data_IF_415251554510
#
_entry.id   IF_415251554510
#
_cell.length_a   1.000
_cell.length_b   1.000
_cell.length_c   1.000
_cell.angle_alpha   90.00
_cell.angle_beta   90.00
_cell.angle_gamma   90.00
#
_symmetry.space_group_name_H-M   'P 1'
#
loop_
_entity.id
_entity.type
_entity.pdbx_description
1 polymer ?
#
# COMPACT_ATOMS: atom_id res chain seq x y z
N UNK A 1 -12.97 -29.18 97.57
CA UNK A 1 -12.75 -30.16 96.40
C UNK A 1 -11.81 -28.85 95.87
N UNK A 2 -10.23 -28.68 96.08
CA UNK A 2 -9.21 -27.52 95.67
C UNK A 2 -8.93 -27.86 94.39
N UNK A 3 -9.70 -26.37 93.52
CA UNK A 3 -8.71 -26.23 92.32
C UNK A 3 -7.16 -25.47 92.73
N UNK A 4 -6.23 -26.09 91.53
CA UNK A 4 -5.05 -25.27 91.56
C UNK A 4 -4.74 -24.13 90.92
N UNK A 5 -4.40 -23.09 90.84
CA UNK A 5 -3.75 -21.94 90.23
C UNK A 5 -2.90 -22.19 89.15
N UNK A 6 -3.30 -22.07 87.66
CA UNK A 6 -1.88 -21.94 86.76
C UNK A 6 -1.30 -20.60 86.69
N UNK A 7 0.20 -20.54 87.33
CA UNK A 7 0.88 -19.15 86.53
C UNK A 7 1.19 -19.14 85.20
N UNK A 8 1.35 -18.01 84.60
CA UNK A 8 1.24 -17.53 83.05
C UNK A 8 2.85 -17.40 82.87
N UNK A 9 3.82 -18.32 81.94
CA UNK A 9 5.27 -18.11 81.22
C UNK A 9 5.16 -16.62 80.60
N UNK A 10 5.88 -15.77 80.66
CA UNK A 10 6.92 -14.44 80.45
C UNK A 10 7.04 -14.68 79.18
N UNK A 11 6.26 -14.41 77.68
CA UNK A 11 6.89 -14.46 76.45
C UNK A 11 8.03 -12.96 76.38
N UNK A 12 9.00 -13.50 75.94
CA UNK A 12 10.19 -12.39 75.77
C UNK A 12 9.99 -12.22 74.18
N UNK A 13 10.15 -11.26 73.45
CA UNK A 13 9.87 -10.88 72.53
C UNK A 13 11.13 -10.65 71.77
N UNK A 14 11.73 -11.50 71.05
CA UNK A 14 12.42 -12.02 69.73
C UNK A 14 11.78 -10.53 68.65
N UNK A 15 12.54 -9.15 68.25
CA UNK A 15 13.10 -8.38 67.24
C UNK A 15 13.44 -9.77 66.14
N UNK A 16 12.91 -9.70 65.48
CA UNK A 16 13.64 -9.93 63.89
C UNK A 16 13.55 -8.63 63.13
N UNK A 17 15.10 -8.28 62.92
CA UNK A 17 15.01 -7.62 61.43
C UNK A 17 15.08 -7.77 60.51
N UNK A 18 14.01 -8.06 59.52
CA UNK A 18 13.86 -7.96 58.59
C UNK A 18 14.72 -6.85 57.58
N UNK A 19 15.57 -7.01 57.31
CA UNK A 19 16.28 -6.75 55.77
C UNK A 19 15.81 -6.73 54.64
N UNK A 20 14.62 -6.15 53.77
CA UNK A 20 14.25 -6.03 52.89
C UNK A 20 15.41 -5.34 51.50
N UNK A 21 15.86 -6.88 50.94
CA UNK A 21 16.34 -6.56 49.60
C UNK A 21 15.89 -5.86 48.80
N UNK A 22 15.52 -5.13 48.14
CA UNK A 22 15.17 -4.03 47.02
C UNK A 22 15.92 -4.16 46.01
N UNK A 23 15.32 -5.26 45.52
CA UNK A 23 15.95 -6.36 44.03
C UNK A 23 15.34 -5.19 42.96
N UNK A 24 16.21 -3.39 42.38
CA UNK A 24 15.66 -3.07 41.48
C UNK A 24 14.89 -4.26 39.99
N UNK A 25 13.22 -4.19 39.72
CA UNK A 25 12.92 -4.63 38.58
C UNK A 25 13.42 -3.91 37.13
N UNK A 26 14.71 -3.84 36.93
CA UNK A 26 15.38 -3.85 35.85
C UNK A 26 14.19 -4.45 34.59
N UNK A 27 12.61 -3.65 34.20
CA UNK A 27 11.77 -3.21 33.07
C UNK A 27 12.81 -3.82 32.27
N UNK A 28 12.78 -5.04 31.14
CA UNK A 28 13.02 -5.44 29.92
C UNK A 28 12.22 -4.17 29.23
N UNK A 29 12.44 -3.10 29.03
CA UNK A 29 11.86 -2.13 27.65
C UNK A 29 11.86 -3.07 26.49
N UNK A 30 10.75 -3.02 26.14
CA UNK A 30 10.19 -3.84 24.62
C UNK A 30 11.85 -2.71 23.84
N UNK A 31 12.06 -3.26 22.84
CA UNK A 31 12.86 -2.43 22.38
C UNK A 31 11.80 -1.38 21.65
N UNK A 32 11.80 -0.18 21.93
CA UNK A 32 10.94 0.65 21.37
C UNK A 32 11.14 0.30 19.36
N UNK A 33 10.30 -0.07 18.59
CA UNK A 33 10.37 -0.17 17.37
C UNK A 33 10.65 1.42 16.65
N UNK A 34 12.09 1.36 16.04
CA UNK A 34 12.08 2.88 15.56
C UNK A 34 10.65 3.36 14.43
N UNK A 35 10.54 4.49 15.00
CA UNK A 35 9.14 4.96 14.01
C UNK A 35 9.82 4.97 12.69
N UNK A 36 8.59 4.70 11.66
CA UNK A 36 8.43 3.98 10.44
C UNK A 36 9.32 5.32 9.72
N UNK A 37 10.20 5.02 8.95
CA UNK A 37 11.33 6.26 8.07
C UNK A 37 10.16 6.64 6.92
N UNK A 38 9.24 6.38 6.74
CA UNK A 38 8.28 6.59 5.34
C UNK A 38 7.04 6.57 5.75
N UNK A 39 5.96 5.91 4.65
CA UNK A 39 4.79 6.41 4.44
C UNK A 39 4.36 5.00 5.80
N UNK A 40 3.14 5.27 7.00
CA UNK A 40 2.39 4.49 7.89
C UNK A 40 0.96 4.82 7.34
N UNK A 41 0.38 3.28 8.30
CA UNK A 41 -0.80 2.86 8.29
C UNK A 41 -1.53 3.62 10.30
N UNK A 42 -2.25 4.14 10.20
CA UNK A 42 -2.92 5.01 11.09
C UNK A 42 -4.01 4.73 11.19
N UNK A 43 -4.82 4.24 12.25
CA UNK A 43 -6.49 4.54 12.56
C UNK A 43 -7.60 4.52 10.91
N UNK A 44 -6.73 3.08 9.94
CA UNK A 44 -7.17 3.01 8.68
C UNK A 44 -6.80 4.43 8.02
N UNK A 45 -6.11 5.06 7.76
CA UNK A 45 -5.38 6.11 6.95
C UNK A 45 -3.93 6.04 6.87
N UNK A 46 -3.38 6.28 5.32
CA UNK A 46 -2.52 6.32 4.67
C UNK A 46 -1.67 7.75 5.10
N UNK A 47 -0.54 7.52 6.10
CA UNK A 47 0.33 9.02 6.20
C UNK A 47 1.52 8.91 5.77
N UNK A 48 2.25 9.98 5.59
CA UNK A 48 3.35 10.29 5.02
C UNK A 48 4.28 10.40 6.70
N UNK A 49 5.55 10.25 6.25
CA UNK A 49 6.82 10.26 6.88
C UNK A 49 6.41 11.21 8.26
N UNK A 50 5.64 12.32 7.75
CA UNK A 50 5.74 13.83 8.44
C UNK A 50 4.43 13.62 9.06
N UNK A 51 3.74 12.47 8.49
CA UNK A 51 2.26 12.23 9.96
C UNK A 51 1.18 13.15 8.82
N UNK A 52 1.08 13.56 7.96
CA UNK A 52 0.02 14.00 7.24
C UNK A 52 -0.70 13.00 6.41
N UNK A 53 -1.56 12.83 6.16
CA UNK A 53 -2.56 12.11 5.60
C UNK A 53 -2.34 12.09 4.09
N UNK A 54 -1.82 11.44 3.38
CA UNK A 54 -2.02 10.83 1.81
C UNK A 54 -2.78 10.15 1.31
N UNK A 55 -3.44 10.70 0.35
CA UNK A 55 -4.66 10.26 -0.12
C UNK A 55 -3.93 9.93 -1.99
N UNK A 56 -4.12 8.73 -2.99
CA UNK A 56 -3.56 8.97 -3.82
C UNK A 56 -4.69 9.23 -5.00
N UNK A 57 -4.15 10.03 -5.65
CA UNK A 57 -4.82 10.28 -6.78
C UNK A 57 -3.93 9.86 -8.07
N UNK A 58 -3.85 9.01 -9.07
CA UNK A 58 -3.29 8.53 -9.68
C UNK A 58 -3.81 7.74 -10.92
N UNK A 59 -2.71 6.61 -11.73
CA UNK A 59 -2.94 6.19 -12.90
C UNK A 59 -2.04 4.61 -12.78
N UNK A 60 -2.55 3.82 -13.34
CA UNK A 60 -1.33 2.35 -13.63
C UNK A 60 -1.16 2.99 -14.87
N UNK A 61 0.63 2.42 -14.82
CA UNK A 61 1.18 2.22 -16.07
C UNK A 61 2.21 1.07 -16.05
N UNK A 62 2.34 0.77 -17.83
CA UNK A 62 2.05 -0.64 -18.32
C UNK A 62 3.75 -0.57 -18.42
N UNK A 63 4.22 -1.05 -17.46
CA UNK A 63 5.77 -0.61 -17.74
C UNK A 63 6.77 -1.92 -18.12
N UNK A 64 6.43 -2.87 -17.62
CA UNK A 64 6.84 -4.22 -18.08
C UNK A 64 6.69 -4.52 -19.46
N UNK A 65 5.44 -3.90 -20.04
CA UNK A 65 5.22 -4.29 -21.21
C UNK A 65 6.05 -3.20 -22.31
N UNK A 66 5.69 -2.31 -22.16
CA UNK A 66 6.53 -0.42 -22.65
C UNK A 66 7.62 -0.24 -21.90
N UNK A 67 9.04 -0.55 -21.57
CA UNK A 67 10.36 -0.04 -20.70
C UNK A 67 10.64 1.10 -21.53
N UNK A 68 10.62 1.24 -22.53
CA UNK A 68 10.89 1.93 -23.66
C UNK A 68 9.74 3.59 -23.16
N UNK A 69 8.63 3.57 -22.57
CA UNK A 69 8.03 4.87 -22.06
C UNK A 69 7.99 5.40 -21.24
N UNK A 70 8.87 5.10 -20.70
CA UNK A 70 9.12 5.73 -19.05
C UNK A 70 9.28 7.15 -19.20
N UNK A 71 8.81 8.03 -19.64
CA UNK A 71 8.30 9.41 -20.20
C UNK A 71 6.79 9.51 -19.86
N UNK A 72 6.23 8.31 -19.76
CA UNK A 72 5.12 8.48 -19.57
C UNK A 72 4.96 8.49 -17.83
N UNK A 73 5.66 8.78 -17.09
CA UNK A 73 5.66 9.22 -15.47
C UNK A 73 5.55 10.41 -15.48
N UNK A 74 6.68 11.57 -16.49
CA UNK A 74 6.29 12.91 -16.22
C UNK A 74 5.04 13.39 -16.77
N UNK A 75 4.86 12.45 -17.92
CA UNK A 75 3.00 13.14 -18.59
C UNK A 75 1.96 12.52 -17.70
N UNK A 76 2.07 11.33 -16.71
CA UNK A 76 1.18 11.41 -16.02
C UNK A 76 1.00 12.68 -14.61
N UNK A 77 2.47 12.91 -14.23
CA UNK A 77 2.71 14.08 -13.31
C UNK A 77 1.74 15.20 -14.42
N UNK A 78 2.24 15.26 -14.97
CA UNK A 78 1.50 16.40 -15.97
C UNK A 78 0.20 17.11 -15.66
N UNK A 79 -0.42 15.57 -15.71
CA UNK A 79 -1.80 15.44 -15.31
C UNK A 79 -2.45 15.70 -14.41
N UNK A 80 -1.78 16.12 -13.23
CA UNK A 80 -1.70 16.86 -11.66
C UNK A 80 -1.61 15.09 -10.98
N UNK A 81 -1.95 14.02 -11.58
CA UNK A 81 -1.45 13.12 -10.64
C UNK A 81 -0.38 13.20 -9.83
N UNK A 82 -0.54 12.69 -8.72
CA UNK A 82 0.22 12.11 -6.90
C UNK A 82 0.86 10.58 -6.86
N UNK A 83 0.21 10.36 -8.01
CA UNK A 83 0.83 8.58 -7.33
C UNK A 83 0.18 8.12 -8.86
N UNK A 84 1.78 7.15 -9.08
CA UNK A 84 1.82 6.18 -10.17
C UNK A 84 2.11 5.18 -10.03
N UNK A 85 0.77 3.52 -10.25
CA UNK A 85 1.32 2.55 -10.30
C UNK A 85 1.62 1.84 -11.19
N UNK A 86 2.95 1.11 -11.40
CA UNK A 86 3.70 0.89 -12.05
C UNK A 86 4.13 -1.01 -11.68
N UNK A 87 3.36 -1.17 -13.12
CA UNK A 87 3.31 -2.84 -14.09
C UNK A 87 4.48 -2.79 -13.48
N UNK A 88 5.16 -4.00 -12.67
CA UNK A 88 6.61 -4.70 -13.31
C UNK A 88 5.89 -6.11 -13.12
N UNK A 89 7.31 -7.32 -13.71
CA UNK A 89 7.26 -8.60 -13.83
C UNK A 89 8.45 -8.71 -12.93
N UNK A 90 8.35 -10.77 -12.44
CA UNK A 90 9.43 -10.96 -11.76
C UNK A 90 10.08 -12.35 -12.48
N UNK A 91 9.75 -12.21 -13.62
CA UNK A 91 9.83 -12.97 -14.76
C UNK A 91 9.39 -14.52 -14.93
N UNK A 92 8.17 -14.74 -14.51
CA UNK A 92 7.77 -15.88 -14.61
C UNK A 92 6.89 -15.77 -15.70
N UNK A 93 6.24 -15.39 -15.92
CA UNK A 93 5.07 -14.94 -17.00
C UNK A 93 5.44 -14.05 -18.07
N UNK A 94 6.34 -12.62 -17.55
CA UNK A 94 7.06 -11.48 -18.58
C UNK A 94 8.24 -11.78 -18.28
N UNK A 95 9.30 -10.63 -18.82
CA UNK A 95 10.30 -10.13 -19.06
C UNK A 95 10.69 -9.55 -17.36
N UNK A 96 11.62 -9.75 -16.96
CA UNK A 96 11.87 -9.54 -15.37
C UNK A 96 12.38 -8.14 -15.75
N UNK A 97 12.15 -7.14 -14.81
CA UNK A 97 12.37 -6.00 -14.27
C UNK A 97 13.62 -6.00 -13.50
N UNK A 98 14.84 -6.28 -13.58
CA UNK A 98 15.85 -5.87 -13.10
C UNK A 98 16.00 -4.71 -11.79
N UNK A 99 16.87 -5.03 -10.77
CA UNK A 99 16.92 -4.19 -10.40
C UNK A 99 17.42 -2.55 -10.47
N UNK A 100 18.03 -2.40 -11.85
CA UNK A 100 18.47 -1.10 -12.28
C UNK A 100 17.25 -0.34 -12.77
N UNK A 101 16.62 -1.21 -13.69
CA UNK A 101 15.29 -0.78 -14.34
C UNK A 101 14.23 -0.30 -13.29
N UNK A 102 14.37 -1.17 -12.06
CA UNK A 102 13.77 -0.46 -10.92
C UNK A 102 14.05 0.59 -10.21
N UNK A 103 15.21 0.67 -9.76
CA UNK A 103 15.93 2.05 -9.35
C UNK A 103 15.80 3.16 -10.55
N UNK A 104 15.81 2.95 -11.91
CA UNK A 104 15.37 3.51 -12.47
C UNK A 104 13.89 4.44 -12.24
N UNK A 105 12.64 3.39 -12.56
CA UNK A 105 11.16 3.71 -12.28
C UNK A 105 11.47 4.93 -10.96
N UNK A 106 11.63 4.35 -10.17
CA UNK A 106 12.05 4.67 -8.93
C UNK A 106 12.29 6.45 -8.75
N UNK A 107 13.47 6.39 -8.92
CA UNK A 107 14.07 7.38 -9.79
C UNK A 107 13.41 8.53 -10.46
N UNK A 108 12.33 7.91 -11.43
CA UNK A 108 11.89 8.94 -12.49
C UNK A 108 10.46 9.76 -11.44
N UNK A 109 10.22 8.16 -10.75
CA UNK A 109 8.60 9.04 -9.61
C UNK A 109 9.09 10.15 -9.09
N UNK A 110 10.33 10.27 -8.36
CA UNK A 110 10.97 10.94 -7.24
C UNK A 110 11.08 11.96 -8.32
N UNK A 111 11.81 12.54 -9.41
CA UNK A 111 11.83 13.48 -10.14
C UNK A 111 10.90 14.02 -10.24
N UNK A 112 9.81 13.52 -10.88
CA UNK A 112 8.35 13.95 -11.32
C UNK A 112 7.57 14.27 -9.93
N UNK A 113 8.27 13.96 -8.89
CA UNK A 113 7.28 14.49 -7.46
C UNK A 113 5.88 13.37 -7.46
N UNK A 114 5.93 12.39 -8.08
CA UNK A 114 4.80 11.03 -7.95
C UNK A 114 5.42 10.08 -6.92
N UNK A 115 4.72 9.59 -5.80
CA UNK A 115 4.57 8.67 -4.91
C UNK A 115 4.35 7.23 -6.40
N UNK A 116 5.18 6.27 -5.58
CA UNK A 116 5.40 4.63 -7.07
C UNK A 116 4.85 4.15 -6.10
N UNK A 117 3.91 2.92 -6.84
CA UNK A 117 3.24 1.89 -6.35
C UNK A 117 3.86 0.92 -6.88
N UNK A 118 4.92 -0.12 -6.56
CA UNK A 118 5.22 -0.93 -7.79
C UNK A 118 4.72 -2.31 -7.19
N UNK A 119 4.49 -2.90 -8.22
CA UNK A 119 3.36 -4.21 -8.36
C UNK A 119 3.87 -5.32 -9.38
N UNK A 120 4.18 -6.18 -9.15
CA UNK A 120 3.90 -7.59 -9.58
C UNK A 120 3.31 -7.72 -10.46
N UNK A 121 2.79 -8.41 -11.64
CA UNK A 121 2.08 -8.59 -12.42
C UNK A 121 1.67 -10.03 -12.44
N UNK A 122 2.83 -10.60 -12.22
CA UNK A 122 2.85 -12.18 -12.41
C UNK A 122 2.34 -12.93 -11.93
N UNK A 123 1.64 -12.52 -10.84
CA UNK A 123 0.56 -13.10 -9.67
C UNK A 123 -1.06 -13.09 -10.28
N UNK A 124 -1.13 -12.44 -11.60
CA UNK A 124 -2.85 -12.02 -11.70
C UNK A 124 -3.29 -13.39 -12.34
N UNK A 125 -4.40 -13.50 -11.66
CA UNK A 125 -5.41 -15.21 -11.81
C UNK A 125 -4.45 -16.35 -11.57
N UNK A 126 -3.47 -16.10 -10.42
CA UNK A 126 -2.83 -17.66 -10.00
C UNK A 126 -3.92 -18.44 -9.26
N UNK A 127 -3.77 -19.74 -10.51
CA UNK A 127 -5.03 -20.74 -9.96
C UNK A 127 -5.96 -20.91 -11.43
N UNK A 128 -5.77 -20.08 -11.84
CA UNK A 128 -7.00 -19.78 -13.24
C UNK A 128 -6.04 -19.85 -14.44
N UNK A 129 -4.97 -18.27 -14.35
CA UNK A 129 -4.34 -18.01 -15.53
C UNK A 129 -3.02 -19.05 -15.29
N UNK A 130 -2.74 -19.49 -16.38
CA UNK A 130 -1.75 -20.04 -16.90
C UNK A 130 -0.19 -19.46 -17.07
N UNK A 131 1.31 -19.52 -15.93
CA UNK A 131 2.22 -18.81 -16.16
C UNK A 131 1.84 -18.35 -15.13
N UNK A 132 0.83 -17.76 -14.17
CA UNK A 132 0.68 -16.95 -13.02
C UNK A 132 1.32 -17.89 -11.70
N UNK A 133 2.13 -16.73 -11.10
CA UNK A 133 3.06 -16.87 -9.70
C UNK A 133 2.51 -16.95 -8.59
N UNK A 134 2.60 -17.18 -7.85
CA UNK A 134 2.61 -16.99 -6.07
C UNK A 134 2.49 -16.10 -5.95
N UNK A 135 2.40 -15.42 -4.54
CA UNK A 135 2.54 -14.34 -3.57
C UNK A 135 4.07 -14.95 -2.71
N UNK A 136 4.10 -15.88 -2.60
CA UNK A 136 5.37 -16.61 -1.99
C UNK A 136 6.73 -15.82 -3.25
N UNK A 137 6.80 -16.34 -4.60
CA UNK A 137 7.59 -15.98 -5.21
C UNK A 137 7.89 -14.55 -5.68
N UNK A 138 6.53 -13.65 -5.73
CA UNK A 138 7.10 -12.30 -6.11
C UNK A 138 7.26 -12.12 -5.10
N UNK A 139 6.90 -12.47 -3.41
CA UNK A 139 8.02 -11.68 -2.23
C UNK A 139 9.48 -11.55 -2.31
N UNK A 140 9.90 -13.27 -2.96
CA UNK A 140 10.95 -13.48 -3.57
C UNK A 140 11.58 -12.15 -4.83
N UNK A 141 11.15 -12.21 -5.45
CA UNK A 141 11.51 -10.96 -6.00
C UNK A 141 11.44 -9.81 -5.60
N UNK A 142 11.16 -9.03 -4.66
CA UNK A 142 11.37 -8.12 -4.08
C UNK A 142 12.62 -8.06 -3.20
N UNK A 143 12.55 -9.06 -2.88
CA UNK A 143 13.89 -9.36 -1.26
C UNK A 143 15.48 -9.21 -2.69
N UNK A 144 15.24 -10.00 -3.82
CA UNK A 144 15.88 -10.01 -4.29
C UNK A 144 16.46 -8.47 -5.09
N UNK A 145 15.48 -7.64 -5.45
CA UNK A 145 15.96 -6.59 -5.60
C UNK A 145 15.87 -5.40 -4.36
N UNK A 146 16.25 -5.93 -3.63
CA UNK A 146 15.76 -4.61 -1.93
C UNK A 146 16.96 -3.46 -2.43
N UNK A 147 17.87 -3.52 -2.48
CA UNK A 147 19.00 -2.69 -2.62
C UNK A 147 17.96 -1.40 -3.83
N UNK A 148 17.35 -1.65 -4.76
CA UNK A 148 16.73 -0.88 -5.36
C UNK A 148 15.44 -0.15 -4.75
N UNK A 149 15.32 -0.42 -3.55
CA UNK A 149 14.13 -0.27 -2.83
C UNK A 149 14.47 0.41 -1.20
N UNK A 150 15.64 0.15 -1.13
CA UNK A 150 16.65 0.48 -0.16
C UNK A 150 16.29 2.12 0.57
N UNK A 151 15.95 2.83 1.87
CA UNK A 151 16.07 4.54 1.64
C UNK A 151 14.57 4.68 1.09
N UNK A 152 14.24 4.00 0.48
CA UNK A 152 13.00 5.19 -0.47
C UNK A 152 11.40 4.60 0.21
N UNK A 153 11.30 4.29 1.47
CA UNK A 153 9.68 4.46 2.04
C UNK A 153 8.83 5.33 2.40
N UNK A 154 9.88 6.55 2.58
CA UNK A 154 9.11 7.64 2.14
C UNK A 154 8.62 8.18 0.60
N UNK A 155 8.92 7.27 -0.20
CA UNK A 155 8.34 7.11 -2.07
C UNK A 155 7.83 6.49 -2.45
N UNK A 156 8.24 5.08 -1.89
CA UNK A 156 7.66 4.19 -2.49
C UNK A 156 6.95 3.10 -1.62
N UNK A 157 5.61 2.45 -2.25
CA UNK A 157 4.71 1.39 -1.25
C UNK A 157 4.69 0.01 -2.09
N UNK A 158 4.88 -0.51 -1.83
CA UNK A 158 5.40 -2.01 -2.29
C UNK A 158 3.81 -3.05 -2.80
N UNK A 159 3.38 -3.01 -3.53
CA UNK A 159 2.26 -3.82 -3.76
C UNK A 159 2.58 -5.14 -4.00
N UNK A 160 2.49 -6.40 -3.44
CA UNK A 160 3.18 -7.62 -3.43
C UNK A 160 3.08 -8.51 -4.89
N UNK A 161 1.58 -8.13 -5.26
CA UNK A 161 1.53 -8.78 -6.43
C UNK A 161 -0.38 -8.16 -6.78
N UNK A 162 -0.13 -8.29 -8.47
CA UNK A 162 -1.39 -7.77 -8.39
C UNK A 162 -2.32 -9.37 -8.86
N UNK A 163 -3.54 -8.81 -8.44
CA UNK A 163 -5.00 -9.77 -8.80
C UNK A 163 -4.33 -11.61 -7.73
N UNK A 164 -4.21 -12.07 -7.15
CA UNK A 164 -3.39 -13.11 -6.23
C UNK A 164 -3.91 -13.95 -6.77
N UNK A 165 -5.15 -14.48 -7.09
CA UNK A 165 -5.91 -15.48 -7.17
C UNK A 165 -6.97 -15.05 -8.01
N UNK A 166 -7.37 -15.60 -9.43
CA UNK A 166 -8.63 -15.82 -10.02
C UNK A 166 -9.40 -16.25 -8.55
N UNK A 167 -11.02 -17.25 -9.50
CA UNK A 167 -11.73 -17.79 -9.03
C UNK A 167 -11.51 -18.97 -8.45
N UNK A 168 -10.49 -19.87 -8.97
CA UNK A 168 -10.02 -20.87 -8.28
C UNK A 168 -9.20 -20.67 -7.03
N UNK A 169 -9.48 -21.40 -5.84
CA UNK A 169 -8.27 -21.30 -4.72
C UNK A 169 -8.14 -19.74 -4.05
N UNK A 170 -9.36 -19.16 -4.24
CA UNK A 170 -9.23 -17.67 -3.95
C UNK A 170 -8.98 -17.79 -1.88
N UNK A 171 -9.62 -18.95 -1.59
CA UNK A 171 -9.62 -18.81 -0.10
C UNK A 171 -8.46 -18.94 0.66
N UNK A 172 -7.07 -19.44 -0.33
CA UNK A 172 -6.01 -19.58 0.57
C UNK A 172 -4.98 -17.95 0.59
N UNK A 173 -5.72 -16.69 -0.21
CA UNK A 173 -5.59 -15.59 -0.13
C UNK A 173 -4.97 -14.80 1.22
N UNK A 174 -5.87 -15.53 1.99
CA UNK A 174 -5.61 -14.93 3.39
C UNK A 174 -4.47 -15.73 3.90
N UNK A 175 -4.29 -16.74 3.91
CA UNK A 175 -2.62 -17.63 4.53
C UNK A 175 -1.62 -17.30 3.55
N UNK A 176 -1.83 -17.00 2.33
CA UNK A 176 -0.44 -16.97 1.72
C UNK A 176 -0.21 -15.56 1.51
N UNK A 177 -1.38 -14.29 1.97
CA UNK A 177 -0.89 -13.23 1.86
C UNK A 177 -0.32 -12.97 3.24
N UNK A 178 -0.65 -13.52 3.98
CA UNK A 178 0.00 -13.44 5.51
C UNK A 178 1.46 -14.26 5.36
N UNK A 179 1.91 -15.11 4.24
CA UNK A 179 3.22 -15.97 4.74
C UNK A 179 4.12 -14.91 3.47
N UNK A 180 3.30 -14.03 2.92
CA UNK A 180 4.08 -13.08 1.92
C UNK A 180 4.73 -11.79 2.43
N UNK A 181 3.61 -11.27 3.23
CA UNK A 181 4.15 -10.00 4.51
C UNK A 181 4.93 -10.56 5.34
N UNK A 182 4.94 -11.78 5.98
CA UNK A 182 5.99 -12.22 6.69
C UNK A 182 7.62 -12.46 6.48
N UNK A 183 7.41 -13.16 5.20
CA UNK A 183 8.47 -13.00 4.38
C UNK A 183 9.45 -12.37 4.05
N UNK A 184 8.39 -10.77 3.60
CA UNK A 184 9.16 -9.43 2.99
C UNK A 184 9.88 -8.55 4.68
N UNK A 185 8.80 -8.71 5.98
CA UNK A 185 9.22 -7.89 6.85
C UNK A 185 11.01 -8.95 7.53
N UNK A 186 10.52 -10.08 7.76
CA UNK A 186 11.80 -11.14 7.49
C UNK A 186 13.02 -10.64 7.00
N UNK A 187 12.79 -10.37 5.91
CA UNK A 187 13.92 -9.84 4.66
C UNK A 187 14.18 -8.37 5.44
N UNK A 188 13.95 -7.86 5.81
CA UNK A 188 13.93 -6.04 6.47
C UNK A 188 13.61 -5.19 5.76
N UNK A 189 12.29 -5.38 4.67
CA UNK A 189 11.34 -4.70 3.89
C UNK A 189 10.60 -3.91 4.94
N UNK A 190 10.62 -2.50 5.61
CA UNK A 190 9.73 -1.88 6.00
C UNK A 190 8.73 -0.50 5.01
N UNK A 191 8.86 -1.05 3.57
CA UNK A 191 8.03 -0.20 2.93
C UNK A 191 6.28 -0.77 3.77
N UNK A 192 5.45 0.56 3.32
CA UNK A 192 4.46 0.47 3.28
C UNK A 192 4.20 -1.18 2.05
N UNK A 193 3.02 -2.14 2.78
CA UNK A 193 3.03 -2.88 1.58
C UNK A 193 1.55 -2.56 1.09
N UNK A 194 1.04 -3.10 -0.24
CA UNK A 194 -0.04 -3.11 -0.39
C UNK A 194 -0.49 -4.58 -1.12
N UNK A 195 -1.77 -5.11 -0.45
CA UNK A 195 -2.51 -6.42 -0.73
C UNK A 195 -3.68 -6.61 -1.88
N UNK A 196 -3.22 -6.70 -2.76
CA UNK A 196 -5.03 -7.11 -3.88
C UNK A 196 -5.84 -8.22 -3.51
N UNK A 197 -6.78 -7.65 -3.62
CA UNK A 197 -7.84 -8.85 -3.34
C UNK A 197 -7.58 -10.13 -4.65
N UNK A 198 -8.05 -10.87 -3.87
CA UNK A 198 -8.53 -12.09 -4.87
C UNK A 198 -9.55 -12.15 -6.25
N UNK A 199 -9.78 -13.25 -6.87
CA UNK A 199 -11.01 -12.72 -7.43
C UNK A 199 -10.49 -12.17 -8.65
N UNK A 200 -9.77 -12.05 -9.04
CA UNK A 200 -9.43 -11.01 -9.99
C UNK A 200 -9.22 -9.70 -9.21
N UNK A 201 -8.74 -9.54 -8.60
CA UNK A 201 -9.25 -8.22 -7.94
C UNK A 201 -9.98 -7.53 -6.99
N UNK A 202 -11.38 -8.34 -7.66
CA UNK A 202 -12.50 -7.69 -7.46
C UNK A 202 -13.58 -8.21 -5.94
N UNK A 203 -12.67 -9.01 -5.14
CA UNK A 203 -13.05 -9.73 -4.17
C UNK A 203 -14.82 -10.29 -3.95
N UNK A 204 -15.39 -10.82 -5.53
CA UNK A 204 -16.62 -10.90 -5.40
C UNK A 204 -17.10 -12.35 -4.38
N UNK A 205 -16.31 -12.77 -3.70
CA UNK A 205 -16.44 -13.54 -2.79
C UNK A 205 -16.37 -13.24 -1.15
N UNK A 206 -16.06 -11.72 -0.87
CA UNK A 206 -15.59 -11.62 0.63
C UNK A 206 -14.62 -11.81 0.87
N UNK A 207 -13.44 -12.74 0.39
CA UNK A 207 -12.10 -13.47 1.08
C UNK A 207 -11.42 -12.16 1.70
N UNK A 208 -11.42 -11.22 1.14
CA UNK A 208 -10.31 -10.21 1.59
C UNK A 208 -11.20 -9.08 2.35
N UNK A 209 -12.29 -9.03 2.07
CA UNK A 209 -13.39 -8.11 3.33
C UNK A 209 -13.65 -9.16 4.18
N UNK A 210 -13.82 -10.20 4.67
CA UNK A 210 -13.96 -10.36 6.02
C UNK A 210 -12.62 -11.05 6.65
N UNK A 211 -11.65 -11.26 5.90
CA UNK A 211 -10.04 -11.22 6.56
C UNK A 211 -8.87 -10.52 6.55
N UNK A 212 -9.32 -9.45 6.05
CA UNK A 212 -8.31 -8.06 6.53
C UNK A 212 -8.02 -7.47 7.57
N UNK A 213 -8.76 -7.55 8.36
CA UNK A 213 -8.73 -7.70 10.04
C UNK A 213 -7.18 -8.69 10.36
N UNK A 214 -7.42 -9.69 9.72
CA UNK A 214 -7.03 -10.96 10.35
C UNK A 214 -5.45 -11.17 9.64
N UNK A 215 -4.90 -10.33 8.79
CA UNK A 215 -4.12 -10.03 7.67
C UNK A 215 -3.08 -8.76 8.29
N UNK A 216 -3.79 -7.69 8.56
CA UNK A 216 -3.26 -6.64 8.95
C UNK A 216 -2.77 -6.72 10.26
N UNK A 217 -3.63 -8.05 10.95
CA UNK A 217 -2.80 -8.31 12.47
C UNK A 217 -1.42 -9.23 12.34
N UNK A 218 -1.95 -9.89 11.17
CA UNK A 218 -0.32 -10.47 11.05
C UNK A 218 0.77 -9.76 10.17
N UNK A 219 0.56 -8.60 10.28
CA UNK A 219 1.88 -7.75 10.04
C UNK A 219 2.30 -7.10 11.06
N UNK A 220 3.78 -7.45 11.31
CA UNK A 220 4.19 -7.00 12.64
C UNK A 220 4.75 -5.37 13.03
N UNK A 221 4.84 -4.89 11.89
CA UNK A 221 4.65 -3.47 11.68
C UNK A 221 3.66 -2.85 11.59
N UNK A 222 2.11 -3.63 11.20
CA UNK A 222 0.99 -2.98 11.07
C UNK A 222 1.05 -1.94 9.92
N UNK A 223 1.53 -2.22 8.96
CA UNK A 223 1.59 -1.25 7.52
C UNK A 223 1.17 -1.97 6.62
N UNK A 224 0.25 -2.07 6.33
CA UNK A 224 -0.30 -2.85 4.67
C UNK A 224 -1.29 -1.94 4.73
N UNK A 225 -1.46 -1.47 3.34
CA UNK A 225 -2.92 -1.24 2.68
C UNK A 225 -3.77 -2.27 1.95
N UNK A 226 -4.61 -2.37 2.14
CA UNK A 226 -5.41 -3.10 0.94
C UNK A 226 -6.15 -2.87 -0.08
N UNK A 227 -5.93 -3.39 -1.07
CA UNK A 227 -6.27 -2.97 -2.43
C UNK A 227 -7.49 -3.72 -3.20
N UNK A 228 -8.46 -3.46 -3.94
CA UNK A 228 -9.60 -3.68 -4.52
C UNK A 228 -9.83 -3.40 -5.86
N UNK A 229 -9.83 -4.09 -6.93
CA UNK A 229 -9.77 -4.03 -8.20
C UNK A 229 -11.69 -3.74 -8.28
N UNK A 230 -11.71 -2.06 -8.66
CA UNK A 230 -13.36 -2.46 -9.15
C UNK A 230 -13.57 -2.30 -10.86
N UNK A 231 -14.00 -3.08 -11.26
CA UNK A 231 -14.74 -3.68 -12.07
C UNK A 231 -16.18 -4.03 -12.21
N UNK A 232 -16.87 -4.98 -13.19
CA UNK A 232 -18.41 -5.31 -13.33
C UNK A 232 -18.73 -5.94 -12.43
N UNK A 233 -18.24 -6.43 -11.16
CA UNK A 233 -18.82 -6.96 -9.44
C UNK A 233 -19.26 -5.43 -9.29
N UNK A 234 -18.63 -4.30 -9.83
CA UNK A 234 -19.25 -3.02 -8.88
C UNK A 234 -19.77 -1.79 -9.87
N UNK A 235 -21.16 -2.66 -10.41
CA UNK A 235 -22.41 -1.88 -11.10
C UNK A 235 -22.87 -0.92 -10.78
N UNK A 236 -22.95 -0.75 -9.18
CA UNK A 236 -23.54 0.05 -8.73
C UNK A 236 -23.19 0.74 -8.04
N UNK A 237 -23.33 2.19 -7.30
CA UNK A 237 -23.31 3.64 -6.58
C UNK A 237 -23.53 2.02 -5.13
N UNK A 238 -24.55 1.37 -5.38
CA UNK A 238 -24.69 1.10 -3.57
C UNK A 238 -23.65 -0.67 -3.33
N UNK A 239 -23.18 -1.20 -4.59
CA UNK A 239 -22.37 -2.17 -3.95
C UNK A 239 -21.10 -1.77 -3.75
N UNK A 240 -20.26 -0.41 -4.56
CA UNK A 240 -19.34 0.44 -3.84
C UNK A 240 -18.91 0.62 -3.09
N UNK A 241 -20.48 1.73 -2.28
CA UNK A 241 -20.36 2.13 -0.83
C UNK A 241 -20.23 1.16 -0.02
N UNK A 242 -21.05 -0.24 -0.18
CA UNK A 242 -21.25 -1.33 1.04
C UNK A 242 -19.56 -2.03 1.30
N UNK A 243 -18.72 -2.26 -0.07
CA UNK A 243 -17.60 -2.53 0.23
C UNK A 243 -16.92 -1.26 0.89
N UNK A 244 -16.65 -0.40 -0.03
CA UNK A 244 -15.62 0.74 0.98
C UNK A 244 -16.01 0.98 2.06
N UNK A 245 -17.17 1.14 2.57
CA UNK A 245 -17.65 1.78 3.90
C UNK A 245 -17.14 0.96 4.86
N UNK A 246 -17.07 -0.52 4.81
CA UNK A 246 -17.04 -2.02 5.74
C UNK A 246 -15.02 -1.49 5.91
N UNK A 247 -14.81 -1.54 5.22
CA UNK A 247 -13.14 -0.97 5.49
C UNK A 247 -12.82 0.24 6.33
N UNK A 248 -13.74 1.19 6.11
CA UNK A 248 -13.59 2.37 6.69
C UNK A 248 -14.06 2.31 8.46
N UNK A 249 -15.38 1.58 8.10
CA UNK A 249 -15.53 1.33 9.69
C UNK A 249 -14.99 0.77 10.34
N UNK A 250 -14.19 -0.80 9.80
CA UNK A 250 -13.83 -0.85 10.48
C UNK A 250 -12.11 -0.86 10.66
N UNK A 251 -11.95 0.70 10.21
CA UNK A 251 -10.11 1.69 10.37
C UNK A 251 -9.58 0.49 9.41
N UNK A 252 -9.90 0.10 8.47
CA UNK A 252 -8.49 -0.67 7.85
C UNK A 252 -8.39 0.11 6.61
N UNK A 253 -7.31 0.15 6.11
CA UNK A 253 -6.91 1.30 4.78
C UNK A 253 -6.96 0.48 3.57
N UNK A 254 -7.88 0.96 2.50
CA UNK A 254 -8.31 0.68 1.48
C UNK A 254 -8.18 1.76 0.16
N UNK A 255 -7.74 1.05 -0.79
CA UNK A 255 -7.23 1.96 -2.12
C UNK A 255 -8.19 0.96 -3.01
N UNK A 256 -8.76 1.79 -4.02
CA UNK A 256 -9.42 1.64 -5.34
C UNK A 256 -7.85 1.22 -6.56
N UNK A 257 -6.87 0.21 -6.22
CA UNK A 257 -6.30 0.10 -6.80
C UNK A 257 -6.27 -0.02 -8.44
N UNK A 258 -7.40 -0.39 -9.06
CA UNK A 258 -7.61 -0.45 -10.24
C UNK A 258 -9.39 0.05 -10.42
N UNK A 259 -9.78 0.82 -11.49
CA UNK A 259 -10.88 0.60 -12.03
C UNK A 259 -11.10 1.39 -13.54
N UNK A 260 -11.71 0.75 -14.03
CA UNK A 260 -12.29 1.13 -15.63
C UNK A 260 -13.97 1.84 -15.36
N UNK A 261 -14.38 2.44 -16.38
CA UNK A 261 -15.73 2.73 -16.82
C UNK A 261 -16.71 1.91 -17.70
N UNK A 262 -15.70 0.63 -18.11
CA UNK A 262 -16.10 -0.27 -18.83
C UNK A 262 -15.00 -1.57 -18.68
N UNK A 263 -15.96 -2.69 -19.01
CA UNK A 263 -15.06 -4.33 -18.34
C UNK A 263 -15.91 -5.63 -19.39
N UNK A 264 -14.99 -6.15 -19.75
CA UNK A 264 -15.45 -7.70 -20.07
C UNK A 264 -16.49 -8.29 -19.06
N UNK A 265 -16.69 -8.13 -18.04
CA UNK A 265 -17.62 -8.67 -17.08
C UNK A 265 -18.78 -7.06 -16.45
N UNK A 266 -18.67 -6.33 -16.98
CA UNK A 266 -19.93 -5.71 -17.02
C UNK A 266 -19.29 -4.43 -16.84
N UNK A 267 -19.95 -3.18 -16.91
CA UNK A 267 -19.31 -1.64 -16.59
C UNK A 267 -19.13 -1.48 -15.37
N UNK A 268 -18.36 -0.93 -14.51
CA UNK A 268 -18.40 -0.74 -13.09
C UNK A 268 -19.27 0.73 -13.10
N UNK A 269 -19.60 1.58 -11.68
CA UNK A 269 -20.37 2.70 -11.76
C UNK A 269 -18.94 3.22 -11.52
N UNK A 270 -18.38 4.00 -12.20
CA UNK A 270 -16.70 4.92 -11.90
C UNK A 270 -17.35 6.28 -11.17
N UNK A 271 -18.30 7.05 -12.02
CA UNK A 271 -18.53 8.29 -11.01
C UNK A 271 -19.20 7.91 -9.30
N UNK A 272 -19.83 6.29 -9.23
CA UNK A 272 -19.55 6.30 -7.16
C UNK A 272 -18.56 5.61 -7.12
N UNK A 273 -17.42 5.11 -7.63
CA UNK A 273 -16.25 5.15 -7.30
C UNK A 273 -15.43 6.15 -7.01
N UNK A 274 -15.74 6.96 -7.96
CA UNK A 274 -14.43 8.21 -7.52
C UNK A 274 -15.38 8.98 -6.64
N UNK A 275 -16.23 8.86 -6.51
CA UNK A 275 -17.14 10.04 -5.47
C UNK A 275 -17.06 9.67 -3.98
N UNK A 276 -17.60 8.46 -3.82
CA UNK A 276 -17.31 7.43 -2.77
C UNK A 276 -15.85 7.31 -2.22
N UNK A 277 -14.98 7.71 -2.90
CA UNK A 277 -12.99 7.75 -2.93
C UNK A 277 -12.90 9.62 -1.89
N UNK A 278 -13.60 10.07 -2.80
CA UNK A 278 -13.49 11.22 -2.45
C UNK A 278 -14.13 11.94 -1.47
N UNK A 279 -15.43 11.35 -0.98
CA UNK A 279 -16.08 11.15 -0.14
C UNK A 279 -15.32 10.72 1.46
N UNK A 280 -14.76 9.77 1.22
CA UNK A 280 -14.30 8.82 2.20
C UNK A 280 -12.81 9.03 2.88
N UNK A 281 -12.18 9.77 1.69
CA UNK A 281 -10.73 10.37 2.17
C UNK A 281 -9.86 9.13 1.54
N UNK A 282 -9.93 8.24 0.88
CA UNK A 282 -9.26 7.10 0.14
C UNK A 282 -8.79 7.04 -1.05
N UNK A 283 -7.87 6.39 -1.33
CA UNK A 283 -6.80 6.31 -2.92
C UNK A 283 -7.54 5.73 -3.81
N UNK A 284 -7.42 6.57 -5.49
CA UNK A 284 -7.80 5.49 -6.28
C UNK A 284 -6.68 5.75 -6.97
N UNK A 285 -7.03 4.97 -8.15
CA UNK A 285 -5.94 4.27 -9.48
C UNK A 285 -6.99 3.74 -10.66
N UNK A 286 -7.10 4.79 -11.34
CA UNK A 286 -7.59 4.38 -12.98
C UNK A 286 -6.38 3.29 -13.47
N UNK A 287 -6.89 2.36 -14.20
CA UNK A 287 -6.31 1.62 -14.75
C UNK A 287 -6.77 1.90 -16.40
N UNK A 288 -6.10 2.07 -17.52
CA UNK A 288 -4.49 2.29 -17.22
C UNK A 288 -3.82 3.64 -18.86
N UNK A 289 -2.78 3.67 -18.70
CA UNK A 289 -2.25 5.63 -18.81
C UNK A 289 -2.21 5.17 -20.80
N UNK A 290 -1.62 4.00 -21.07
CA UNK A 290 -1.53 3.29 -22.38
C UNK A 290 -1.29 2.15 -22.84
N UNK A 291 -2.00 1.29 -23.88
CA UNK A 291 -1.44 0.05 -23.98
C UNK A 291 -1.94 -1.23 -23.63
N UNK A 292 -2.95 -0.78 -23.37
CA UNK A 292 -3.77 -2.21 -23.32
C UNK A 292 -4.07 -2.90 -24.79
N UNK A 293 -4.05 -4.17 -24.68
CA UNK A 293 -5.04 -5.09 -25.89
C UNK A 293 -5.84 -4.24 -26.54
N UNK A 294 -6.25 -4.94 -27.78
CA UNK A 294 -7.32 -4.26 -28.65
C UNK A 294 -8.54 -4.95 -27.74
N UNK A 295 -8.40 -5.70 -26.95
CA UNK A 295 -10.02 -6.15 -26.12
C UNK A 295 -10.49 -5.13 -24.84
N UNK A 296 -9.28 -4.59 -24.73
CA UNK A 296 -9.67 -3.74 -23.61
C UNK A 296 -8.83 -2.41 -23.60
N UNK A 297 -9.00 -2.08 -25.08
CA UNK A 297 -7.94 -0.22 -25.34
C UNK A 297 -8.65 0.52 -24.80
N UNK A 298 -9.79 0.51 -25.15
CA UNK A 298 -11.31 1.46 -24.34
C UNK A 298 -10.96 1.86 -22.40
N UNK A 299 -9.81 0.97 -22.26
CA UNK A 299 -9.35 1.27 -20.90
C UNK A 299 -7.92 2.38 -20.99
N UNK A 300 -7.27 2.57 -22.23
CA UNK A 300 -6.46 3.97 -22.12
C UNK A 300 -6.86 5.02 -21.97
N UNK A 301 -6.03 5.56 -20.94
CA UNK A 301 -6.33 6.68 -20.85
C UNK A 301 -6.02 8.37 -21.83
N UNK A 302 -4.79 7.42 -22.47
CA UNK A 302 -4.47 8.58 -23.71
C UNK A 302 -4.12 7.57 -25.02
N UNK A 303 -4.40 8.24 -26.18
CA UNK A 303 -4.53 7.43 -27.51
C UNK A 303 -2.42 6.96 -27.44
N UNK A 304 -1.73 6.08 -27.42
CA UNK A 304 -0.88 5.62 -28.07
C UNK A 304 0.18 6.20 -26.98
N UNK A 305 0.61 6.11 -26.67
CA UNK A 305 1.14 7.03 -25.13
C UNK A 305 1.48 8.88 -25.58
N UNK A 306 0.24 9.66 -25.89
CA UNK A 306 0.57 10.79 -26.67
C UNK A 306 -0.26 11.12 -25.42
N UNK A 307 0.29 12.35 -24.41
CA UNK A 307 -0.32 13.10 -23.45
C UNK A 307 -1.13 14.41 -23.53
N UNK A 308 -1.26 14.54 -25.30
CA UNK A 308 -2.09 15.30 -25.24
C UNK A 308 -3.37 14.98 -26.45
N UNK A 309 -3.45 13.87 -26.42
CA UNK A 309 -4.66 12.87 -26.85
C UNK A 309 -5.10 12.31 -26.08
N UNK A 310 -6.11 12.51 -24.68
CA UNK A 310 -6.66 12.04 -23.77
C UNK A 310 -7.60 11.20 -24.40
N UNK A 311 -8.27 10.04 -23.95
CA UNK A 311 -9.68 9.37 -24.50
C UNK A 311 -10.93 9.87 -23.77
N UNK A 312 -11.97 9.56 -24.09
CA UNK A 312 -13.34 9.98 -23.30
C UNK A 312 -13.09 9.34 -21.47
N UNK A 313 -12.31 8.33 -21.75
CA UNK A 313 -11.88 7.76 -20.07
C UNK A 313 -10.98 8.43 -19.33
N UNK A 314 -9.88 9.09 -20.20
CA UNK A 314 -9.30 9.85 -19.84
C UNK A 314 -10.10 11.24 -19.54
N UNK A 315 -10.28 12.02 -20.35
CA UNK A 315 -11.04 12.99 -19.73
C UNK A 315 -12.04 12.70 -18.63
N UNK A 316 -12.90 12.01 -18.48
CA UNK A 316 -13.06 11.45 -17.51
C UNK A 316 -12.53 11.25 -15.97
N UNK A 317 -11.64 10.78 -15.92
CA UNK A 317 -10.34 10.56 -14.83
C UNK A 317 -9.76 11.26 -14.28
N UNK A 318 -9.60 12.30 -15.50
CA UNK A 318 -8.09 13.24 -15.01
C UNK A 318 -9.49 14.94 -14.75
N UNK A 319 -10.23 15.13 -15.46
CA UNK A 319 -10.98 16.05 -15.55
C UNK A 319 -12.56 16.64 -15.05
N UNK A 320 -13.03 15.16 -15.07
CA UNK A 320 -14.21 15.12 -14.51
C UNK A 320 -14.84 15.36 -12.57
N UNK A 321 -16.17 15.03 -12.90
CA UNK A 321 -16.60 15.07 -10.91
C UNK A 321 -15.57 14.43 -10.30
N UNK A 322 -15.09 14.86 -9.36
CA UNK A 322 -14.04 13.71 -8.33
C UNK A 322 -12.96 13.26 -9.24
N UNK A 323 -12.43 14.46 -10.19
CA UNK A 323 -10.97 13.95 -11.27
C UNK A 323 -10.01 14.08 -10.31
N UNK A 324 -8.63 13.62 -10.66
CA UNK A 324 -7.57 14.12 -10.49
C UNK A 324 -6.92 15.60 -10.28
N UNK A 325 -7.32 16.11 -11.14
CA UNK A 325 -6.85 17.16 -11.89
C UNK A 325 -7.48 18.24 -10.45
N UNK A 326 -9.08 18.09 -9.76
CA UNK A 326 -9.12 18.64 -8.51
C UNK A 326 -9.11 18.14 -7.25
N UNK A 327 -8.77 16.89 -7.46
CA UNK A 327 -8.81 16.58 -5.78
C UNK A 327 -7.21 15.86 -5.57
N UNK A 328 -6.33 15.98 -6.33
CA UNK A 328 -5.21 15.73 -6.10
C UNK A 328 -4.37 16.98 -5.33
N UNK A 329 -3.40 15.67 -4.29
CA UNK A 329 -2.52 17.06 -3.78
C UNK A 329 -1.32 15.83 -3.82
N UNK A 330 -0.17 16.58 -4.17
CA UNK A 330 1.30 16.21 -4.24
C UNK A 330 1.60 15.97 -2.60
N UNK A 331 2.27 15.35 -2.40
CA UNK A 331 3.34 14.33 -1.11
C UNK A 331 3.96 15.43 -1.03
N UNK A 332 3.57 15.75 0.75
CA UNK A 332 4.28 16.81 1.17
C UNK A 332 6.47 16.12 1.39
N UNK A 333 6.34 15.07 1.01
CA UNK A 333 7.90 14.76 1.37
C UNK A 333 8.59 15.09 0.14
N UNK A 334 7.81 16.30 -0.75
CA UNK A 334 8.44 16.78 -1.91
C UNK A 334 8.32 18.41 -1.64
N UNK A 335 7.51 18.76 -0.79
CA UNK A 335 7.59 20.26 -0.07
C UNK A 335 8.94 20.83 0.59
N UNK A 336 9.20 19.63 1.66
CA UNK A 336 10.44 20.24 2.67
C UNK A 336 11.73 20.32 1.84
N UNK A 337 11.97 19.97 0.85
CA UNK A 337 12.99 19.91 0.00
C UNK A 337 13.49 21.25 -0.33
N UNK A 338 12.66 22.80 -0.51
CA UNK A 338 13.11 24.09 -0.85
C UNK A 338 13.30 24.61 -0.06
N UNK A 339 13.56 24.55 1.21
CA UNK A 339 14.35 25.51 2.53
C UNK A 339 16.11 25.09 2.75
N UNK A 340 16.67 24.66 1.80
CA UNK A 340 18.55 24.74 1.61
C UNK A 340 18.61 25.84 1.29
N UNK A 341 19.01 26.52 2.38
CA UNK A 341 19.54 27.64 2.03
C UNK A 341 20.83 28.27 1.17
N UNK A 342 20.17 28.93 0.40
CA UNK A 342 21.88 29.40 -0.62
C UNK A 342 23.08 29.65 0.42
N UNK A 343 24.31 29.62 -0.08
CA UNK A 343 25.18 29.62 0.34
C UNK A 343 25.42 31.37 0.58
N UNK A 344 24.67 32.62 1.44
CA UNK A 344 25.25 33.99 1.27
C UNK A 344 26.96 34.04 1.17
N UNK A 345 26.97 35.00 -0.22
CA UNK A 345 28.33 34.87 -0.59
C UNK A 345 28.94 35.62 0.09
N UNK A 346 29.58 35.59 1.19
CA UNK A 346 30.60 36.42 1.95
C UNK A 346 31.68 36.91 1.92
N UNK A 347 30.81 38.39 1.18
CA UNK A 347 31.32 39.37 0.53
C UNK A 347 33.22 39.65 1.25
N UNK A 348 34.26 39.38 0.57
CA UNK A 348 35.64 39.78 1.01
C UNK A 348 35.28 41.16 0.88
N UNK A 349 35.85 42.16 1.52
CA UNK A 349 36.30 43.38 1.64
C UNK A 349 37.63 43.33 2.90
N UNK A 350 38.32 44.04 1.70
CA UNK A 350 40.03 44.26 1.89
C UNK A 350 40.75 43.22 2.22
#
# INVERSE_FOLDING_TARGET
MKSPTRAAPRMAAVMAALLGLLVPLLGLGTPAHAAPTGFRVQNGRLLEANGNDFVMRGVNHAHTWYPTRISSIANIKAKRANTVRVVLANGDRWTRNDTADVANVVSQCKRNRLICVLEVHDTTGYGDQSGATTLSRAADYWISIKSALAGQESYVIVNIGNEPYGNNNASRWTADTKGAIQKLRNAGLNHTLMVDAPNWGQDWSFTMRDNAASVFAADRDRNTVFSVHMYGVYNTAAKVNDYLNRFVAAKLPIVVGEFGFNHSDGNPDEDAIMAAAQRLGIGYLGWSWSGNSSDVQYLDLVTGFDPNRLTSWGQRLFNGANGIAATSKEARVYSGAARGTSPTAAQADR
#
